data_IF_241276584487
#
_entry.id   IF_241276584487
#
_cell.length_a   1.000
_cell.length_b   1.000
_cell.length_c   1.000
_cell.angle_alpha   90.00
_cell.angle_beta   90.00
_cell.angle_gamma   90.00
#
_symmetry.space_group_name_H-M   'P 1'
#
loop_
_entity.id
_entity.type
_entity.pdbx_description
1 polymer ?
#
# COMPACT_ATOMS: atom_id res chain seq x y z
N UNK A 1 19.64 -18.70 42.62
CA UNK A 1 18.56 -18.57 41.78
C UNK A 1 18.29 -20.07 41.13
N UNK A 2 17.23 -20.39 40.85
CA UNK A 2 16.75 -21.92 40.35
C UNK A 2 17.16 -21.92 38.86
N UNK A 3 17.37 -22.92 38.36
CA UNK A 3 17.74 -23.62 37.05
C UNK A 3 16.76 -23.10 36.13
N UNK A 4 15.19 -23.34 36.83
CA UNK A 4 13.72 -22.32 36.11
C UNK A 4 13.81 -21.05 36.10
N UNK A 5 14.56 -20.40 36.77
CA UNK A 5 14.36 -18.76 36.88
C UNK A 5 15.60 -18.67 35.43
N UNK A 6 16.57 -19.14 36.16
CA UNK A 6 17.78 -18.73 34.41
C UNK A 6 16.99 -18.98 32.96
N UNK A 7 16.28 -20.42 33.07
CA UNK A 7 16.15 -20.81 31.64
C UNK A 7 14.54 -19.93 31.35
N UNK A 8 14.13 -19.30 31.85
CA UNK A 8 12.85 -18.60 31.70
C UNK A 8 13.50 -16.96 31.16
N UNK A 9 14.56 -16.59 31.93
CA UNK A 9 14.82 -15.10 31.54
C UNK A 9 15.94 -15.31 30.22
N UNK A 10 16.52 -15.98 30.05
CA UNK A 10 17.18 -16.78 28.23
C UNK A 10 15.96 -16.56 27.58
N UNK A 11 14.90 -17.29 27.62
CA UNK A 11 13.72 -17.42 26.76
C UNK A 11 13.30 -16.15 26.69
N UNK A 12 12.92 -15.51 27.56
CA UNK A 12 12.10 -14.06 27.57
C UNK A 12 13.38 -12.93 26.79
N UNK A 13 14.74 -13.39 26.83
CA UNK A 13 15.55 -12.54 26.32
C UNK A 13 15.43 -13.03 24.70
N UNK A 14 15.42 -14.31 23.80
CA UNK A 14 15.38 -14.71 23.01
C UNK A 14 14.05 -13.90 22.13
N UNK A 15 12.93 -14.07 23.04
CA UNK A 15 11.51 -13.53 22.28
C UNK A 15 11.88 -11.61 22.04
N UNK A 16 12.76 -11.09 23.04
CA UNK A 16 13.04 -9.92 23.05
C UNK A 16 13.47 -9.64 21.66
N UNK A 17 14.27 -10.54 21.44
CA UNK A 17 15.45 -10.58 20.51
C UNK A 17 14.64 -10.85 18.59
N UNK A 18 13.54 -11.30 19.01
CA UNK A 18 12.76 -11.42 17.73
C UNK A 18 12.28 -10.37 17.27
N UNK A 19 12.52 -9.34 16.70
CA UNK A 19 12.09 -8.27 16.34
C UNK A 19 11.56 -8.64 14.77
N UNK A 20 10.51 -9.01 15.01
CA UNK A 20 9.57 -9.37 13.90
C UNK A 20 8.78 -8.36 13.33
N UNK A 21 10.03 -7.90 11.97
CA UNK A 21 9.53 -6.50 11.91
C UNK A 21 8.73 -6.68 10.70
N UNK A 22 7.53 -5.81 10.66
CA UNK A 22 6.51 -5.88 9.52
C UNK A 22 5.86 -4.55 9.33
N UNK A 23 5.88 -3.71 9.53
CA UNK A 23 5.72 -2.28 9.71
C UNK A 23 5.92 -1.69 8.76
N UNK A 24 6.35 -2.36 7.67
CA UNK A 24 6.54 -1.58 6.15
C UNK A 24 7.75 -0.81 6.53
N UNK A 25 7.81 -0.03 4.95
CA UNK A 25 9.18 0.38 4.84
C UNK A 25 9.81 1.47 6.04
N UNK A 26 10.88 1.34 6.24
CA UNK A 26 11.63 2.14 7.43
C UNK A 26 11.29 3.86 6.88
N UNK A 27 11.33 4.58 8.16
CA UNK A 27 11.28 6.04 7.98
C UNK A 27 12.79 6.28 7.14
N UNK A 28 13.97 5.74 7.43
CA UNK A 28 15.34 6.22 6.16
C UNK A 28 15.59 5.73 5.01
N UNK A 29 14.07 4.98 4.13
CA UNK A 29 14.06 4.70 2.83
C UNK A 29 12.96 5.80 2.12
N UNK A 30 12.79 6.75 3.17
CA UNK A 30 12.00 7.59 2.45
C UNK A 30 12.44 8.90 1.51
N UNK A 31 13.82 9.12 1.88
CA UNK A 31 14.82 9.86 1.48
C UNK A 31 15.47 9.04 0.34
N UNK A 32 15.79 7.76 -0.35
CA UNK A 32 16.76 7.39 -1.10
C UNK A 32 15.36 6.20 -1.96
N UNK A 33 14.49 5.96 -1.09
CA UNK A 33 13.93 5.02 -1.72
C UNK A 33 14.75 3.93 -1.93
N UNK A 34 15.75 3.80 -0.97
CA UNK A 34 16.37 2.31 -0.58
C UNK A 34 15.47 1.69 0.41
N UNK A 35 15.01 0.25 0.40
CA UNK A 35 15.48 -0.96 1.63
C UNK A 35 16.11 -0.92 2.37
N UNK A 36 16.78 0.40 3.27
CA UNK A 36 17.38 0.05 3.91
C UNK A 36 16.78 -0.23 5.27
N UNK A 37 17.68 -1.67 5.08
CA UNK A 37 17.40 -2.58 6.53
C UNK A 37 18.66 -3.61 6.27
N UNK A 38 18.99 -4.25 7.60
CA UNK A 38 19.83 -5.52 8.02
C UNK A 38 19.45 -6.41 7.28
N UNK A 39 19.86 -6.88 5.92
CA UNK A 39 20.19 -7.43 5.01
C UNK A 39 19.70 -7.50 3.53
N UNK A 40 19.84 -6.24 3.69
CA UNK A 40 19.42 -5.48 2.14
C UNK A 40 21.16 -5.36 1.86
N UNK A 41 22.04 -6.02 1.60
CA UNK A 41 23.27 -5.88 1.28
C UNK A 41 23.89 -5.88 0.36
N UNK A 42 23.31 -6.50 -0.68
CA UNK A 42 23.27 -6.59 -2.24
C UNK A 42 23.23 -5.22 -2.58
N UNK A 43 23.58 -4.69 -3.57
CA UNK A 43 23.31 -3.49 -4.48
C UNK A 43 22.16 -3.91 -5.49
N UNK A 44 21.03 -2.85 -5.27
CA UNK A 44 20.02 -3.10 -6.16
C UNK A 44 19.76 -3.82 -6.92
N UNK A 45 19.08 -4.20 -7.75
CA UNK A 45 18.84 -5.02 -9.57
C UNK A 45 19.21 -3.94 -10.32
N UNK A 46 19.50 -3.78 -11.20
CA UNK A 46 20.08 -2.91 -12.47
C UNK A 46 19.81 -3.00 -13.97
N UNK A 47 18.77 -3.94 -13.65
CA UNK A 47 17.89 -4.43 -15.17
C UNK A 47 17.06 -3.87 -14.74
N UNK A 48 15.78 -4.06 -15.86
CA UNK A 48 14.62 -3.34 -16.14
C UNK A 48 13.64 -3.47 -14.98
N UNK A 49 12.84 -2.76 -14.20
CA UNK A 49 12.08 -3.05 -12.97
C UNK A 49 11.22 -3.59 -13.87
N UNK A 50 10.30 -4.94 -13.65
CA UNK A 50 8.77 -5.34 -13.84
C UNK A 50 8.40 -5.49 -13.09
N UNK A 51 7.96 -3.96 -12.85
CA UNK A 51 6.68 -3.06 -12.03
C UNK A 51 6.33 -1.66 -12.46
N UNK A 52 5.32 -1.37 -12.10
CA UNK A 52 5.13 -0.25 -12.70
C UNK A 52 3.81 0.59 -11.70
N UNK A 53 3.69 1.69 -11.67
CA UNK A 53 2.72 2.52 -11.39
C UNK A 53 1.98 2.89 -13.03
N UNK A 54 0.79 2.20 -12.49
CA UNK A 54 -0.20 2.48 -13.88
C UNK A 54 -0.70 3.95 -13.50
N UNK A 55 -0.49 4.60 -14.64
CA UNK A 55 -1.27 6.00 -14.80
C UNK A 55 -2.39 6.55 -15.83
N UNK A 56 -2.98 5.06 -15.95
CA UNK A 56 -4.24 5.65 -16.77
C UNK A 56 -5.17 6.00 -16.18
N UNK A 57 -5.39 6.56 -15.41
CA UNK A 57 -6.55 7.03 -14.72
C UNK A 57 -5.80 8.55 -14.61
N UNK A 58 -4.96 9.37 -15.02
CA UNK A 58 -4.26 10.37 -15.49
C UNK A 58 -5.25 10.78 -16.91
N UNK A 59 -5.41 12.04 -17.41
CA UNK A 59 -5.79 12.79 -19.06
C UNK A 59 -4.51 12.69 -19.57
N UNK A 60 -4.53 12.37 -21.09
CA UNK A 60 -4.03 12.98 -21.75
C UNK A 60 -4.20 14.34 -22.35
N UNK A 61 -2.41 15.09 -23.01
CA UNK A 61 -3.57 16.71 -23.23
C UNK A 61 -3.41 16.41 -25.08
N UNK A 62 -3.43 17.28 -25.77
CA UNK A 62 -3.29 17.69 -27.27
C UNK A 62 -2.20 16.87 -27.78
N UNK A 63 -0.97 17.07 -26.95
CA UNK A 63 0.52 16.78 -27.21
C UNK A 63 0.78 15.67 -26.81
N UNK A 64 -0.18 14.77 -25.76
CA UNK A 64 0.17 13.27 -25.58
C UNK A 64 0.85 13.80 -24.04
N UNK A 65 0.90 14.38 -23.41
CA UNK A 65 1.42 14.71 -22.28
C UNK A 65 0.43 14.47 -20.91
N UNK A 66 0.72 13.05 -19.84
CA UNK A 66 -0.35 13.02 -18.95
C UNK A 66 -0.16 14.41 -17.82
N UNK A 67 -1.54 14.67 -17.37
CA UNK A 67 -1.90 15.71 -16.58
C UNK A 67 -2.23 15.49 -15.66
N UNK A 68 -2.38 15.96 -14.03
CA UNK A 68 -3.10 15.96 -13.29
C UNK A 68 -4.29 17.30 -12.71
N UNK A 69 -5.02 16.90 -12.64
CA UNK A 69 -5.84 18.23 -11.95
C UNK A 69 -5.60 18.39 -10.58
N UNK A 70 -5.17 20.09 -10.29
CA UNK A 70 -4.76 20.66 -9.11
C UNK A 70 -5.93 19.95 -7.96
N UNK A 71 -6.13 19.13 -6.70
CA UNK A 71 -7.10 18.67 -5.70
C UNK A 71 -7.72 17.84 -6.00
N UNK A 72 -7.16 17.00 -7.49
CA UNK A 72 -7.94 16.03 -8.04
C UNK A 72 -7.43 14.19 -7.13
N UNK A 73 -8.29 13.66 -6.88
CA UNK A 73 -8.04 12.28 -6.01
C UNK A 73 -8.15 11.28 -7.28
N UNK A 74 -7.00 10.43 -7.28
CA UNK A 74 -6.72 9.53 -7.72
C UNK A 74 -6.65 8.12 -7.36
N UNK A 75 -7.33 6.85 -7.55
CA UNK A 75 -6.89 5.61 -7.53
C UNK A 75 -5.76 5.21 -8.04
N UNK A 76 -5.10 4.83 -7.76
CA UNK A 76 -3.65 4.59 -8.45
C UNK A 76 -3.33 3.03 -8.28
N UNK A 77 -3.03 2.37 -9.21
CA UNK A 77 -2.60 0.67 -9.42
C UNK A 77 -1.22 0.61 -9.21
N UNK A 78 -0.16 0.13 -8.42
CA UNK A 78 1.20 -0.24 -8.40
C UNK A 78 1.27 -1.93 -8.99
N UNK A 79 1.50 -2.11 -9.90
CA UNK A 79 1.60 -3.80 -10.38
C UNK A 79 2.27 -4.35 -10.68
N UNK A 80 2.74 -5.70 -10.88
CA UNK A 80 4.00 -6.13 -11.72
C UNK A 80 3.91 -5.73 -13.57
N UNK A 81 4.73 -6.31 -14.29
CA UNK A 81 4.40 -6.28 -15.68
C UNK A 81 5.34 -7.72 -15.95
N UNK A 82 4.05 -8.52 -16.36
CA UNK A 82 4.49 -9.90 -16.78
C UNK A 82 4.33 -11.22 -15.69
N UNK A 83 5.02 -12.17 -14.68
CA UNK A 83 4.85 -12.63 -13.98
C UNK A 83 5.21 -12.76 -13.42
N UNK A 84 6.19 -11.66 -12.60
CA UNK A 84 7.10 -11.56 -11.50
C UNK A 84 6.12 -10.88 -10.08
N UNK A 85 6.24 -11.66 -9.14
CA UNK A 85 5.33 -10.96 -7.80
C UNK A 85 6.44 -10.17 -7.27
N UNK A 86 6.07 -9.55 -6.10
CA UNK A 86 6.69 -8.75 -5.21
C UNK A 86 6.17 -8.78 -3.97
N UNK A 87 6.95 -8.65 -2.91
CA UNK A 87 6.70 -8.59 -1.25
C UNK A 87 6.67 -7.22 -0.61
N UNK A 88 7.26 -6.62 -1.34
CA UNK A 88 7.24 -4.81 -0.51
C UNK A 88 7.74 -3.88 -1.20
N UNK A 89 6.86 -2.79 -1.18
CA UNK A 89 7.13 -1.51 -2.25
C UNK A 89 6.60 -0.60 -1.44
N UNK A 90 7.44 0.58 -1.07
CA UNK A 90 7.14 2.24 -0.57
C UNK A 90 6.90 3.29 -2.43
N UNK A 91 6.06 3.46 -2.02
CA UNK A 91 5.95 4.91 -3.54
C UNK A 91 5.54 6.19 -2.84
N UNK A 92 6.09 6.99 -3.14
CA UNK A 92 6.19 8.67 -2.73
C UNK A 92 5.92 9.61 -4.21
N UNK A 93 5.33 10.38 -3.92
CA UNK A 93 5.55 11.63 -4.64
C UNK A 93 5.90 12.57 -4.75
N UNK A 94 7.34 12.69 -6.05
CA UNK A 94 7.95 14.05 -5.59
C UNK A 94 7.98 15.11 -6.80
N UNK A 95 8.28 16.15 -6.53
CA UNK A 95 9.13 17.69 -7.95
C UNK A 95 9.53 16.58 -8.84
N UNK A 96 9.19 17.21 -9.92
CA UNK A 96 10.42 17.24 -11.33
C UNK A 96 11.11 17.84 -11.25
N UNK A 97 11.10 19.32 -10.35
CA UNK A 97 11.94 20.36 -10.43
C UNK A 97 13.75 19.90 -9.82
N UNK A 98 13.39 19.27 -8.76
CA UNK A 98 14.13 19.36 -7.49
C UNK A 98 14.28 17.91 -6.25
N UNK A 99 13.51 17.03 -7.62
CA UNK A 99 13.50 15.66 -6.83
C UNK A 99 13.06 15.83 -5.30
N UNK A 100 12.14 17.11 -4.38
CA UNK A 100 11.37 17.05 -3.37
C UNK A 100 10.54 16.50 -3.33
N UNK A 101 9.99 16.35 -1.86
CA UNK A 101 8.90 15.44 -1.22
C UNK A 101 7.41 16.61 -1.55
N UNK A 102 6.47 16.31 -2.48
CA UNK A 102 5.18 17.22 -2.44
C UNK A 102 4.91 17.01 -0.71
N UNK A 103 4.56 18.56 -0.51
CA UNK A 103 3.70 18.96 0.69
C UNK A 103 1.89 18.89 0.44
N UNK A 104 1.48 18.74 1.35
CA UNK A 104 -0.26 18.43 1.05
C UNK A 104 -0.75 17.87 -0.20
N UNK A 105 0.25 16.52 -0.94
CA UNK A 105 -0.27 15.20 -1.61
C UNK A 105 -0.44 14.23 -0.78
N UNK A 106 -1.53 14.09 -0.19
CA UNK A 106 -1.17 12.80 0.96
C UNK A 106 -1.65 11.50 -0.16
N UNK A 107 -1.42 10.44 0.54
CA UNK A 107 -1.49 9.05 0.28
C UNK A 107 -2.78 9.07 0.95
N UNK A 108 -3.76 7.47 1.01
CA UNK A 108 -4.73 6.90 1.72
C UNK A 108 -4.72 5.48 1.24
N UNK A 109 -4.80 5.08 2.09
CA UNK A 109 -5.31 3.80 2.33
C UNK A 109 -6.45 3.43 1.54
N UNK A 110 -7.12 2.27 0.42
CA UNK A 110 -8.36 1.79 0.54
C UNK A 110 -8.49 0.49 0.89
N UNK A 111 -10.22 0.91 2.27
CA UNK A 111 -10.74 -0.09 3.29
C UNK A 111 -10.16 -1.46 2.19
N UNK A 112 -10.31 -2.35 1.41
CA UNK A 112 -10.49 -3.60 0.98
C UNK A 112 -9.47 -3.42 0.25
N UNK A 113 -8.17 -3.20 0.26
CA UNK A 113 -6.81 -3.32 0.40
C UNK A 113 -5.70 -3.48 1.66
N UNK A 114 -5.84 -4.47 2.28
CA UNK A 114 -5.38 -4.69 3.17
C UNK A 114 -4.07 -5.00 3.24
N UNK A 115 -3.35 -5.08 1.94
CA UNK A 115 -2.26 -5.22 2.48
C UNK A 115 -1.07 -3.95 1.56
N UNK A 116 -2.27 -2.84 2.19
CA UNK A 116 -1.65 -1.35 2.15
C UNK A 116 -1.07 -0.80 3.34
N UNK A 117 -0.37 0.36 3.92
CA UNK A 117 -0.32 1.07 4.74
C UNK A 117 0.40 2.37 4.31
N UNK A 118 -0.16 3.57 5.17
CA UNK A 118 0.60 4.82 4.91
C UNK A 118 2.01 4.58 5.75
N UNK A 119 3.11 4.93 4.82
CA UNK A 119 4.28 5.17 5.41
C UNK A 119 4.70 5.87 6.65
N UNK A 120 5.98 5.63 6.91
CA UNK A 120 6.45 6.52 8.33
C UNK A 120 7.24 7.55 7.85
N UNK A 121 7.04 8.12 6.26
CA UNK A 121 7.56 9.50 5.80
C UNK A 121 6.95 10.71 6.19
N UNK A 122 7.81 11.17 6.50
CA UNK A 122 8.07 12.78 6.63
C UNK A 122 8.05 13.67 5.25
N UNK A 123 6.75 14.50 4.66
CA UNK A 123 5.74 14.80 5.44
C UNK A 123 4.88 13.48 5.86
N UNK A 124 3.99 13.89 7.11
CA UNK A 124 3.03 12.77 7.43
C UNK A 124 1.97 12.69 6.33
N UNK A 125 1.51 11.11 5.51
CA UNK A 125 1.10 10.48 4.64
C UNK A 125 1.53 11.01 3.15
N UNK A 126 2.88 11.55 3.14
CA UNK A 126 3.04 11.29 1.85
C UNK A 126 4.41 10.52 1.49
N UNK A 127 3.77 9.35 1.47
CA UNK A 127 3.90 7.63 0.94
C UNK A 127 3.48 6.58 1.74
N UNK A 128 3.25 5.53 0.76
CA UNK A 128 2.70 4.38 0.89
C UNK A 128 3.61 3.38 1.05
N UNK A 129 3.00 2.39 1.96
CA UNK A 129 4.02 0.97 1.70
C UNK A 129 3.16 -0.50 2.10
N UNK A 130 4.00 -1.79 1.73
CA UNK A 130 3.25 -2.56 2.23
C UNK A 130 2.87 -2.50 3.88
N UNK A 131 1.70 -3.29 4.03
CA UNK A 131 1.56 -3.35 5.57
C UNK A 131 1.93 -5.35 5.98
N UNK A 132 2.40 -5.89 5.26
CA UNK A 132 2.13 -7.58 5.46
C UNK A 132 3.10 -7.79 6.63
N UNK A 133 2.50 -7.64 7.40
CA UNK A 133 3.50 -7.90 9.11
C UNK A 133 3.32 -9.15 9.39
N UNK A 134 2.87 -9.99 8.50
CA UNK A 134 3.05 -12.09 9.49
C UNK A 134 3.82 -12.47 7.93
N UNK A 135 4.29 -13.46 9.17
CA UNK A 135 4.60 -14.39 8.20
C UNK A 135 3.27 -16.03 7.87
N UNK A 136 3.12 -16.25 6.31
CA UNK A 136 3.83 -15.86 5.69
C UNK A 136 3.87 -14.52 4.88
N UNK A 137 5.07 -14.27 4.22
CA UNK A 137 4.82 -12.85 3.45
C UNK A 137 4.24 -13.16 2.26
N UNK A 138 3.32 -12.24 2.26
CA UNK A 138 2.41 -12.55 1.08
C UNK A 138 2.79 -12.24 -0.65
N UNK A 139 2.50 -12.59 -1.42
CA UNK A 139 3.47 -12.54 -2.72
C UNK A 139 1.97 -11.22 -3.45
N UNK A 140 2.45 -10.66 -3.48
CA UNK A 140 1.56 -9.13 -4.56
C UNK A 140 1.92 -9.54 -5.92
N UNK A 141 1.08 -9.27 -6.52
CA UNK A 141 0.32 -9.20 -8.00
C UNK A 141 0.43 -7.51 -8.66
N UNK A 142 -0.90 -6.85 -7.40
CA UNK A 142 -0.71 -5.70 -7.71
C UNK A 142 -1.54 -5.12 -6.00
N UNK A 143 -1.52 -3.52 -5.96
CA UNK A 143 -1.71 -2.99 -4.79
C UNK A 143 -2.65 -1.22 -5.59
N UNK A 144 -3.70 -1.58 -5.04
CA UNK A 144 -4.14 -0.28 -4.98
C UNK A 144 -4.38 0.87 -3.73
N UNK A 145 -4.52 2.41 -4.26
CA UNK A 145 -4.55 3.30 -2.92
C UNK A 145 -4.31 4.46 -3.48
N UNK A 146 -5.25 5.27 -2.72
CA UNK A 146 -5.17 6.82 -3.32
C UNK A 146 -4.32 7.94 -3.18
N UNK A 147 -4.41 8.81 -4.19
CA UNK A 147 -3.50 10.12 -3.57
C UNK A 147 -4.19 11.09 -4.44
N UNK A 148 -4.09 12.22 -3.44
CA UNK A 148 -4.74 13.83 -3.66
C UNK A 148 -3.79 14.56 -4.10
N UNK A 149 -3.45 14.89 -5.15
CA UNK A 149 -3.04 15.82 -6.00
C UNK A 149 -2.97 17.33 -5.29
N UNK A 150 -1.96 18.10 -5.17
CA UNK A 150 -1.72 19.07 -4.39
C UNK A 150 -2.71 20.29 -4.61
N UNK A 151 -3.32 21.14 -3.77
CA UNK A 151 -4.14 21.82 -4.31
C UNK A 151 -3.97 22.85 -5.23
N UNK A 152 -2.92 23.40 -5.21
CA UNK A 152 -2.15 24.47 -6.20
C UNK A 152 -1.02 24.24 -7.33
N UNK A 153 -0.81 24.86 -7.92
CA UNK A 153 0.18 24.25 -8.88
C UNK A 153 1.28 24.17 -8.35
N UNK A 154 2.04 22.88 -8.40
CA UNK A 154 3.18 23.27 -8.04
C UNK A 154 4.33 22.48 -9.48
N UNK A 155 3.73 22.78 -10.02
CA UNK A 155 4.87 22.37 -11.37
C UNK A 155 4.55 20.46 -12.03
N UNK A 156 5.31 20.22 -12.58
CA UNK A 156 5.76 18.85 -13.13
C UNK A 156 5.71 18.07 -11.59
N UNK A 157 5.23 16.72 -11.87
CA UNK A 157 5.54 15.93 -10.60
C UNK A 157 5.64 14.49 -11.07
N UNK A 158 6.48 13.34 -10.35
CA UNK A 158 6.54 11.98 -10.65
C UNK A 158 6.19 11.19 -9.61
N UNK A 159 5.88 9.99 -9.64
CA UNK A 159 5.83 8.92 -8.56
C UNK A 159 7.13 7.93 -8.56
N UNK A 160 8.12 8.69 -7.41
CA UNK A 160 9.32 7.77 -7.15
C UNK A 160 8.53 6.36 -6.10
N UNK A 161 9.23 5.17 -6.88
CA UNK A 161 9.54 3.98 -5.92
C UNK A 161 10.34 3.23 -5.76
N UNK A 162 10.10 2.51 -5.07
CA UNK A 162 11.10 0.98 -4.64
C UNK A 162 10.33 -0.20 -4.52
N UNK A 163 10.83 -1.27 -5.08
CA UNK A 163 10.20 -2.44 -5.01
C UNK A 163 10.93 -3.63 -4.40
N UNK A 164 10.43 -5.04 -3.57
CA UNK A 164 11.35 -6.00 -2.93
C UNK A 164 10.46 -7.03 -3.57
N UNK A 165 10.93 -7.94 -3.89
CA UNK A 165 10.89 -9.23 -4.58
C UNK A 165 11.30 -10.35 -3.21
N UNK A 166 12.41 -10.04 -3.02
CA UNK A 166 13.11 -11.07 -1.85
C UNK A 166 14.30 -10.00 -1.52
N UNK A 167 14.65 -10.55 -0.02
CA UNK A 167 15.93 -9.94 0.48
C UNK A 167 16.80 -9.55 0.47
N UNK A 168 17.31 -10.17 -1.36
CA UNK A 168 18.47 -10.16 -2.03
C UNK A 168 18.06 -9.30 -3.60
N UNK A 169 16.91 -9.21 -4.05
CA UNK A 169 15.80 -9.26 -5.21
C UNK A 169 15.37 -8.21 -4.67
N UNK A 170 15.83 -6.32 -5.01
CA UNK A 170 15.03 -5.30 -4.89
C UNK A 170 15.23 -4.26 -6.09
N UNK A 171 14.34 -3.40 -6.57
CA UNK A 171 15.04 -2.21 -7.15
C UNK A 171 14.58 -0.43 -6.70
N UNK A 172 15.62 -0.40 -6.62
CA UNK A 172 15.30 1.32 -5.48
C UNK A 172 15.54 2.36 -6.64
N UNK A 173 14.79 3.35 -6.09
CA UNK A 173 14.51 5.02 -6.85
C UNK A 173 14.27 4.73 -8.41
N UNK A 174 13.12 3.92 -8.51
CA UNK A 174 12.20 3.91 -9.95
C UNK A 174 11.49 5.01 -9.93
N UNK A 175 11.35 5.49 -10.97
CA UNK A 175 9.96 6.76 -11.67
C UNK A 175 8.98 6.28 -12.38
N UNK A 176 7.97 6.67 -12.12
CA UNK A 176 7.12 6.60 -13.50
C UNK A 176 6.87 7.81 -14.18
N UNK A 177 6.41 7.58 -15.28
CA UNK A 177 6.35 9.10 -16.17
C UNK A 177 5.86 10.17 -15.32
N UNK A 178 6.22 11.47 -16.37
CA UNK A 178 6.06 12.25 -15.67
C UNK A 178 4.66 12.57 -15.71
N UNK A 179 4.10 13.06 -15.09
CA UNK A 179 2.69 14.46 -14.21
C UNK A 179 3.17 15.62 -15.16
N UNK A 180 1.88 16.69 -15.65
CA UNK A 180 2.32 17.95 -15.69
C UNK A 180 0.92 18.34 -15.19
N UNK A 181 1.02 19.41 -14.85
CA UNK A 181 -0.29 20.51 -14.43
C UNK A 181 -1.38 20.32 -15.42
N UNK A 182 -2.61 19.84 -14.67
CA UNK A 182 -3.67 20.23 -15.77
C UNK A 182 -4.61 21.14 -15.45
N UNK A 183 -5.39 21.52 -16.04
CA UNK A 183 -6.50 22.65 -16.12
C UNK A 183 -6.97 22.11 -14.59
N UNK A 184 -6.85 23.79 -13.64
CA UNK A 184 -7.55 23.98 -12.59
C UNK A 184 -9.12 23.48 -12.96
N UNK A 185 -10.00 22.61 -11.86
CA UNK A 185 -11.37 22.52 -12.20
C UNK A 185 -11.75 23.95 -11.98
N UNK A 186 -12.49 24.37 -13.05
CA UNK A 186 -12.65 25.32 -13.28
C UNK A 186 -13.96 26.08 -12.27
N UNK A 187 -13.83 27.04 -11.11
CA UNK A 187 -14.82 27.11 -9.95
C UNK A 187 -16.15 27.64 -11.17
N UNK A 188 -17.28 27.21 -10.84
CA UNK A 188 -18.28 27.14 -11.10
C UNK A 188 -18.50 28.99 -11.18
N UNK A 189 -18.51 29.87 -11.63
CA UNK A 189 -19.03 31.26 -11.43
C UNK A 189 -20.11 31.35 -10.42
N UNK A 190 -19.80 31.47 -9.15
CA UNK A 190 -20.90 31.73 -7.90
C UNK A 190 -21.24 33.19 -8.89
N UNK A 191 -22.04 32.96 -9.53
CA UNK A 191 -23.16 34.06 -9.72
C UNK A 191 -23.37 34.82 -8.39
N UNK A 192 -22.70 36.11 -8.47
CA UNK A 192 -23.35 37.11 -7.78
C UNK A 192 -24.89 37.16 -7.47
N UNK A 193 -25.74 36.51 -5.87
CA UNK A 193 -26.75 36.93 -5.81
C UNK A 193 -27.20 37.91 -6.33
N UNK A 194 -28.23 38.05 -6.78
CA UNK A 194 -29.18 39.49 -7.82
C UNK A 194 -29.42 39.85 -6.49
N UNK A 195 -29.18 40.67 -6.42
CA UNK A 195 -30.11 41.97 -5.37
C UNK A 195 -31.22 42.07 -5.28
N UNK A 196 -32.08 41.04 -4.38
CA UNK A 196 -33.17 40.55 -4.43
C UNK A 196 -33.90 41.81 -3.91
N UNK A 197 -34.06 41.98 -5.41
CA UNK A 197 -35.10 43.08 -5.62
C UNK A 197 -37.22 43.67 -4.75
N UNK A 198 -36.75 44.07 -4.04
CA UNK A 198 -37.75 45.17 -3.09
C UNK A 198 -39.63 44.19 -3.22
N UNK A 199 -39.84 43.44 -2.31
CA UNK A 199 -41.40 43.19 -2.07
C UNK A 199 -42.20 44.00 -2.53
N UNK A 200 -43.26 44.23 -3.76
CA UNK A 200 -44.59 45.09 -4.21
C UNK A 200 -45.43 45.26 -3.04
N UNK A 201 -46.00 45.61 -2.03
CA UNK A 201 -46.97 45.22 -1.27
C UNK A 201 -48.41 45.32 -2.05
N UNK A 202 -48.81 43.57 -2.32
CA UNK A 202 -50.18 42.68 -2.62
C UNK A 202 -51.24 43.25 -1.40
N UNK A 203 -52.09 44.26 -1.28
CA UNK A 203 -52.86 44.18 -0.91
C UNK A 203 -54.10 42.59 -0.81
N UNK A 204 -54.28 41.97 0.03
CA UNK A 204 -55.17 41.07 -0.10
C UNK A 204 -56.27 40.66 1.62
N UNK A 205 -56.96 41.01 0.93
CA UNK A 205 -58.57 41.12 2.27
C UNK A 205 -58.91 39.73 3.24
N UNK A 206 -58.75 40.26 4.11
CA UNK A 206 -59.45 38.80 4.91
C UNK A 206 -60.86 38.84 4.83
N UNK A 207 -60.83 36.87 4.64
CA UNK A 207 -62.42 36.63 5.17
C UNK A 207 -61.65 35.03 6.14
N UNK A 208 -62.45 34.64 7.12
CA UNK A 208 -61.66 33.42 8.15
C UNK A 208 -62.23 32.27 7.70
N UNK A 209 -62.08 31.26 8.56
CA UNK A 209 -62.67 30.36 9.66
C UNK A 209 -61.73 29.05 9.60
N UNK A 210 -61.48 28.48 11.24
CA UNK A 210 -61.52 27.30 11.65
C UNK A 210 -60.92 26.03 11.48
N UNK A 211 -59.42 26.04 12.21
CA UNK A 211 -59.56 24.80 12.96
C UNK A 211 -60.20 23.48 13.14
N UNK A 212 -59.76 22.24 13.95
CA UNK A 212 -58.69 21.74 14.02
C UNK A 212 -58.16 19.94 13.51
N UNK A 213 -56.86 20.01 14.20
CA UNK A 213 -56.02 19.11 13.58
C UNK A 213 -56.53 17.57 14.18
N UNK A 214 -55.90 16.27 14.48
CA UNK A 214 -54.47 15.93 14.27
C UNK A 214 -54.58 14.51 14.14
N UNK A 215 -53.26 14.12 13.21
CA UNK A 215 -52.94 12.35 14.73
C UNK A 215 -51.28 11.82 13.58
N UNK A 216 -50.56 11.38 14.51
CA UNK A 216 -49.41 11.17 14.78
C UNK A 216 -49.39 9.79 14.23
N UNK A 217 -48.41 9.52 13.25
CA UNK A 217 -48.14 7.36 13.28
C UNK A 217 -46.22 7.44 12.84
N UNK A 218 -45.80 6.83 13.51
CA UNK A 218 -44.33 6.50 13.46
C UNK A 218 -44.46 4.91 12.25
N UNK A 219 -43.25 5.14 11.81
CA UNK A 219 -43.26 3.41 10.87
C UNK A 219 -42.63 2.88 11.97
N UNK A 220 -43.36 1.09 11.92
CA UNK A 220 -43.06 0.34 12.95
C UNK A 220 -41.38 -0.56 12.30
N UNK A 221 -41.22 -1.34 12.95
CA UNK A 221 -39.68 -2.09 12.80
C UNK A 221 -40.06 -3.47 12.57
N UNK A 222 -40.06 -4.22 11.31
CA UNK A 222 -40.27 -5.60 11.21
C UNK A 222 -38.37 -6.23 10.79
N UNK A 223 -38.10 -7.00 11.91
CA UNK A 223 -37.44 -8.85 11.20
C UNK A 223 -38.31 -9.51 10.78
N UNK A 224 -37.80 -10.15 9.62
CA UNK A 224 -38.06 -11.81 10.46
C UNK A 224 -36.41 -12.29 10.21
N UNK A 225 -36.23 -13.14 10.67
CA UNK A 225 -35.76 -14.66 10.95
C UNK A 225 -36.26 -15.71 10.12
N UNK A 226 -34.93 -16.42 9.28
CA UNK A 226 -35.23 -18.01 9.00
C UNK A 226 -34.30 -18.37 8.81
N UNK A 227 -33.89 -19.49 8.77
CA UNK A 227 -32.74 -20.47 9.03
C UNK A 227 -32.78 -21.31 7.44
N UNK A 228 -31.92 -22.35 7.81
CA UNK A 228 -31.41 -23.53 7.32
C UNK A 228 -30.53 -24.47 6.70
N UNK A 229 -29.14 -24.27 6.64
CA UNK A 229 -28.63 -26.18 6.36
C UNK A 229 -28.12 -26.66 4.84
N UNK A 230 -27.01 -27.01 5.04
CA UNK A 230 -25.83 -26.94 3.24
C UNK A 230 -26.05 -28.57 2.22
N UNK A 231 -25.91 -28.67 1.42
CA UNK A 231 -25.31 -29.53 1.36
C UNK A 231 -23.65 -29.45 0.70
N UNK A 232 -22.65 -30.55 0.88
CA UNK A 232 -21.71 -30.98 0.93
C UNK A 232 -21.20 -32.15 -0.67
N UNK A 233 -19.87 -31.58 -1.20
CA UNK A 233 -19.02 -32.51 -1.64
C UNK A 233 -19.23 -32.27 -3.22
N UNK A 234 -18.60 -32.19 -4.69
CA UNK A 234 -16.92 -33.37 -4.32
C UNK A 234 -15.90 -32.17 -4.81
N UNK A 235 -14.64 -32.46 -4.35
CA UNK A 235 -13.71 -31.89 -5.11
C UNK A 235 -13.14 -33.36 -5.79
N UNK A 236 -12.74 -32.13 -7.32
CA UNK A 236 -11.75 -33.43 -7.89
C UNK A 236 -10.93 -32.53 -8.59
N UNK A 237 -9.79 -33.40 -7.98
CA UNK A 237 -8.25 -33.29 -8.90
C UNK A 237 -7.98 -33.29 -10.45
N UNK A 238 -7.63 -32.44 -11.32
CA UNK A 238 -6.61 -33.26 -12.46
C UNK A 238 -5.56 -33.53 -12.10
N UNK A 239 -4.91 -34.88 -12.77
CA UNK A 239 -3.54 -35.13 -12.85
C UNK A 239 -3.05 -34.54 -13.14
N UNK A 240 -1.57 -34.90 -13.56
CA UNK A 240 -0.16 -33.94 -14.10
C UNK A 240 0.13 -35.15 -15.46
N UNK A 241 0.23 -34.29 -16.23
CA UNK A 241 1.73 -34.99 -17.42
C UNK A 241 2.70 -34.84 -17.25
N UNK A 242 3.78 -35.71 -17.22
CA UNK A 242 5.03 -36.09 -16.94
C UNK A 242 5.49 -35.12 -18.24
N UNK A 243 6.22 -34.26 -18.68
CA UNK A 243 7.34 -34.64 -19.74
C UNK A 243 8.60 -34.40 -19.61
N UNK A 244 9.22 -35.47 -20.00
CA UNK A 244 10.63 -35.22 -19.71
C UNK A 244 11.00 -34.62 -21.54
N UNK A 245 12.10 -33.38 -20.72
CA UNK A 245 12.84 -32.92 -22.11
C UNK A 245 13.97 -32.95 -21.58
N UNK A 246 15.38 -33.88 -21.61
CA UNK A 246 16.58 -34.05 -22.02
C UNK A 246 17.39 -32.44 -22.13
N UNK A 247 18.69 -32.19 -20.82
CA UNK A 247 19.30 -31.02 -21.05
C UNK A 247 20.68 -31.78 -21.71
N UNK A 248 21.57 -30.95 -21.52
CA UNK A 248 23.11 -31.74 -22.43
C UNK A 248 23.91 -30.83 -21.21
N UNK A 249 24.81 -32.08 -20.94
CA UNK A 249 25.83 -32.05 -19.90
C UNK A 249 26.60 -30.26 -20.30
N UNK A 250 27.38 -30.29 -19.23
CA UNK A 250 28.18 -28.47 -19.12
C UNK A 250 28.71 -28.24 -17.85
N UNK A 251 29.75 -29.34 -17.39
CA UNK A 251 31.02 -28.97 -16.70
C UNK A 251 30.88 -28.54 -15.13
N UNK A 252 31.49 -29.03 -14.33
CA UNK A 252 32.00 -29.09 -12.48
C UNK A 252 32.62 -27.74 -13.00
N UNK A 253 32.45 -26.75 -11.57
CA UNK A 253 33.41 -26.15 -11.32
C UNK A 253 33.30 -26.26 -9.61
N UNK A 254 34.16 -26.74 -8.85
CA UNK A 254 34.19 -26.90 -7.59
C UNK A 254 34.60 -25.57 -6.77
N UNK A 255 33.54 -24.84 -5.86
CA UNK A 255 34.63 -23.68 -5.49
C UNK A 255 34.24 -23.96 -4.05
N UNK A 256 34.52 -24.43 -3.11
CA UNK A 256 34.22 -25.03 -1.53
C UNK A 256 34.42 -23.07 -1.18
N UNK A 257 32.87 -23.19 -0.29
CA UNK A 257 33.23 -22.15 0.82
C UNK A 257 32.48 -22.85 2.01
N UNK A 258 33.32 -23.04 2.72
CA UNK A 258 32.76 -23.37 4.19
C UNK A 258 32.46 -22.35 5.59
N UNK A 259 31.16 -22.88 5.45
CA UNK A 259 30.18 -22.54 7.13
C UNK A 259 30.18 -21.29 7.18
N UNK A 260 29.62 -20.85 7.72
CA UNK A 260 29.11 -19.55 8.72
C UNK A 260 27.27 -19.72 9.34
N UNK A 261 27.11 -21.26 9.57
CA UNK A 261 25.55 -21.22 9.75
C UNK A 261 25.16 -22.23 10.50
N UNK A 262 26.29 -22.10 11.74
CA UNK A 262 25.90 -23.06 13.17
C UNK A 262 26.66 -21.87 14.64
N UNK A 263 26.18 -20.53 14.76
CA UNK A 263 26.26 -20.22 15.95
C UNK A 263 25.61 -19.79 17.03
N UNK A 264 23.89 -19.77 16.70
CA UNK A 264 23.26 -20.36 16.98
C UNK A 264 22.28 -21.57 18.11
N UNK A 265 22.62 -22.58 16.83
CA UNK A 265 22.12 -23.71 17.34
C UNK A 265 23.06 -23.99 18.49
N UNK A 266 24.48 -24.39 18.16
CA UNK A 266 25.23 -24.50 19.15
C UNK A 266 25.99 -24.11 20.19
N UNK A 267 25.58 -23.17 20.89
CA UNK A 267 25.56 -22.45 21.81
C UNK A 267 24.45 -23.23 23.03
N UNK A 268 23.04 -23.20 22.33
CA UNK A 268 21.85 -24.14 22.70
C UNK A 268 22.05 -25.60 23.23
N UNK A 269 22.83 -26.34 22.14
CA UNK A 269 23.29 -27.13 22.32
C UNK A 269 24.17 -27.61 23.53
N UNK A 270 25.12 -26.87 23.94
CA UNK A 270 26.12 -26.80 24.32
C UNK A 270 25.36 -26.69 26.06
N UNK A 271 24.56 -25.56 26.05
CA UNK A 271 24.40 -25.08 27.45
C UNK A 271 23.18 -26.41 27.80
N UNK A 272 22.19 -26.74 26.81
CA UNK A 272 21.67 -28.43 27.41
C UNK A 272 22.56 -29.51 27.63
N UNK A 273 23.46 -29.75 27.21
CA UNK A 273 24.57 -30.73 27.51
C UNK A 273 25.32 -30.28 28.82
N UNK A 274 25.46 -29.19 29.28
CA UNK A 274 26.14 -28.85 30.65
C UNK A 274 24.92 -29.07 31.98
N UNK A 275 23.85 -29.01 31.56
CA UNK A 275 22.96 -29.14 32.25
C UNK A 275 22.19 -30.64 32.33
N UNK A 276 22.94 -31.64 31.85
CA UNK A 276 22.19 -32.68 32.16
C UNK A 276 23.45 -33.72 32.60
N UNK A 277 24.33 -33.18 33.26
CA UNK A 277 25.47 -33.84 34.02
C UNK A 277 25.36 -32.89 35.12
#
# INVERSE_FOLDING_TARGET
MSLAASVLVLLLACLYAADARSGGAPAAACGTLMPDLPGHTANGQTDPVPYEIDLTVFDEDENGTLQYTPGGVYTLTFRRMGDVTFRGFLVRARLAADNSFLTNAPFAMIASQTNTRISSCEPANSGITHSNGQSPRVELTEVRFQWTAPPADTGPIFFGFAVVRTQQVYWAAQMSAMLEEGPAPTATPTTPAEPSATPIPTVVTPEPSTTPGPETTAPTEETPSVATVPPAVPSSSPTTPDNATTEPEGTESTASASGVLFSGLSILLAMLATLLL
#
